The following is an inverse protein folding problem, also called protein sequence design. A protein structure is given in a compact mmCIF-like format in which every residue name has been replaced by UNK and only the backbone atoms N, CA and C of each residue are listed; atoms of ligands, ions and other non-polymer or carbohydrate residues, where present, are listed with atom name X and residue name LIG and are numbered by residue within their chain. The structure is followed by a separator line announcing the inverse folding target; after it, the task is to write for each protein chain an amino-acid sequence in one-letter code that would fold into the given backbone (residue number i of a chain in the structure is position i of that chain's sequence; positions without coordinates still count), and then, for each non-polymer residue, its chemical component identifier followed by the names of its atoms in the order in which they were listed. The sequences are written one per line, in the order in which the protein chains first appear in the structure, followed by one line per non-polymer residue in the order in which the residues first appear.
data_IF_063497027748
#
_entry.id   IF_063497027748
#
_cell.length_a   1.000
_cell.length_b   1.000
_cell.length_c   1.000
_cell.angle_alpha   90.00
_cell.angle_beta   90.00
_cell.angle_gamma   90.00
#
_symmetry.space_group_name_H-M   'P 1'
#
loop_
_entity.id
_entity.type
_entity.pdbx_description
1 polymer ?
#
# COMPACT_ATOMS: atom_id res chain seq x y z
N UNK A 1 62.61 36.84 -90.76
CA UNK A 1 61.50 37.18 -89.84
C UNK A 1 61.77 35.42 -89.36
N UNK A 2 61.73 35.64 -87.86
CA UNK A 2 61.27 34.23 -87.57
C UNK A 2 62.00 32.98 -87.53
N UNK A 3 62.29 32.25 -86.40
CA UNK A 3 62.56 30.36 -86.52
C UNK A 3 61.66 30.45 -85.30
N UNK A 4 62.15 29.13 -84.41
CA UNK A 4 62.00 28.09 -84.88
C UNK A 4 60.49 27.38 -84.54
N UNK A 5 60.39 25.67 -84.16
CA UNK A 5 61.33 24.88 -83.39
C UNK A 5 60.58 23.09 -83.43
N UNK A 6 60.75 22.36 -82.85
CA UNK A 6 60.63 21.38 -81.89
C UNK A 6 59.68 20.21 -82.51
N UNK A 7 59.44 19.08 -82.56
CA UNK A 7 59.64 17.58 -82.15
C UNK A 7 58.27 17.11 -81.43
N UNK A 8 58.49 15.88 -81.44
CA UNK A 8 58.23 14.57 -80.46
C UNK A 8 56.86 14.12 -80.95
N UNK A 9 57.02 12.35 -80.74
CA UNK A 9 55.82 11.42 -81.15
C UNK A 9 55.51 10.90 -79.76
N UNK A 10 54.63 10.61 -79.23
CA UNK A 10 54.07 9.46 -78.41
C UNK A 10 53.31 8.00 -78.71
N UNK A 11 53.59 6.97 -78.19
CA UNK A 11 52.91 5.50 -78.33
C UNK A 11 51.58 5.50 -77.65
N UNK A 12 50.32 5.20 -78.62
CA UNK A 12 49.32 5.20 -77.28
C UNK A 12 50.02 3.41 -76.23
N UNK A 13 49.45 3.74 -75.39
CA UNK A 13 49.52 2.82 -74.02
C UNK A 13 48.79 2.49 -73.48
N UNK A 14 48.12 1.55 -73.02
CA UNK A 14 46.87 0.66 -72.71
C UNK A 14 46.87 1.18 -71.03
N UNK A 15 45.75 1.42 -70.39
CA UNK A 15 45.58 1.97 -68.99
C UNK A 15 45.86 0.58 -68.50
N UNK A 16 46.85 1.40 -66.91
CA UNK A 16 47.22 -0.31 -65.98
C UNK A 16 46.36 1.08 -64.59
N UNK A 17 45.79 -0.37 -64.60
CA UNK A 17 44.94 0.09 -62.82
C UNK A 17 46.47 0.82 -61.87
N UNK A 18 45.78 1.64 -61.17
CA UNK A 18 46.83 2.37 -60.31
C UNK A 18 46.67 1.44 -58.82
N UNK A 19 47.78 1.71 -57.85
CA UNK A 19 48.23 1.30 -56.54
C UNK A 19 47.50 1.66 -55.78
N UNK A 20 46.86 2.59 -55.95
CA UNK A 20 45.79 3.57 -55.23
C UNK A 20 44.67 2.64 -55.25
N UNK A 21 44.01 2.26 -55.87
CA UNK A 21 42.96 1.20 -56.20
C UNK A 21 43.06 -0.54 -55.48
N UNK A 22 44.26 -0.77 -55.32
CA UNK A 22 44.36 -1.93 -54.99
C UNK A 22 44.65 -1.74 -53.35
N UNK A 23 44.80 -0.58 -52.58
CA UNK A 23 45.24 0.14 -51.74
C UNK A 23 43.90 0.34 -50.86
N UNK A 24 43.12 0.49 -51.57
CA UNK A 24 41.84 0.46 -50.99
C UNK A 24 40.98 -0.86 -50.54
N UNK A 25 41.35 -2.07 -51.52
CA UNK A 25 40.97 -3.18 -51.10
C UNK A 25 41.49 -3.86 -49.20
N UNK A 26 42.41 -3.91 -48.94
CA UNK A 26 42.99 -4.06 -48.14
C UNK A 26 42.48 -3.62 -46.87
N UNK A 27 41.27 -2.49 -46.95
CA UNK A 27 40.47 -2.06 -45.99
C UNK A 27 39.43 -2.79 -45.52
N UNK A 28 39.79 -4.21 -44.81
CA UNK A 28 38.37 -4.78 -44.03
C UNK A 28 37.76 -4.05 -43.32
N UNK A 29 36.53 -4.47 -43.57
CA UNK A 29 35.22 -4.07 -43.40
C UNK A 29 35.33 -4.93 -41.82
N UNK A 30 35.32 -4.18 -40.28
CA UNK A 30 35.52 -4.79 -39.26
C UNK A 30 34.08 -5.20 -38.65
N UNK A 31 34.13 -6.83 -38.60
CA UNK A 31 33.06 -7.62 -38.68
C UNK A 31 32.31 -7.34 -37.40
N UNK A 32 31.36 -6.69 -37.22
CA UNK A 32 31.11 -6.38 -36.03
C UNK A 32 29.55 -7.49 -35.63
N UNK A 33 29.35 -8.11 -34.82
CA UNK A 33 28.04 -9.09 -34.67
C UNK A 33 27.61 -8.35 -33.58
N UNK A 34 26.08 -7.65 -32.99
CA UNK A 34 25.33 -7.24 -32.02
C UNK A 34 24.39 -8.58 -31.80
N UNK A 35 24.50 -8.90 -30.28
CA UNK A 35 23.10 -9.72 -29.78
C UNK A 35 22.75 -9.44 -28.98
N UNK A 36 22.13 -8.78 -28.13
CA UNK A 36 21.52 -7.72 -27.39
C UNK A 36 23.38 -6.87 -26.87
N UNK A 37 22.78 -7.34 -25.74
CA UNK A 37 23.98 -6.35 -25.03
C UNK A 37 25.26 -6.67 -24.83
N UNK A 38 25.36 -7.94 -25.73
CA UNK A 38 26.77 -8.43 -26.15
C UNK A 38 27.23 -7.91 -27.51
N UNK A 39 28.73 -8.03 -27.81
CA UNK A 39 29.32 -7.80 -29.07
C UNK A 39 30.22 -8.38 -29.35
N UNK A 40 30.39 -9.11 -30.90
CA UNK A 40 30.92 -10.32 -30.92
C UNK A 40 32.01 -9.21 -32.39
N UNK A 41 33.22 -9.10 -32.07
CA UNK A 41 34.06 -8.63 -33.26
C UNK A 41 35.26 -8.90 -33.88
N UNK A 42 35.72 -9.13 -35.08
CA UNK A 42 37.13 -9.81 -35.49
C UNK A 42 37.60 -8.43 -35.27
N UNK A 43 38.71 -9.08 -34.10
CA UNK A 43 39.98 -8.25 -34.00
C UNK A 43 41.19 -8.13 -34.83
N UNK A 44 42.18 -7.43 -35.47
CA UNK A 44 42.94 -7.00 -35.85
C UNK A 44 44.13 -7.91 -36.15
N UNK A 45 43.64 -8.99 -35.63
CA UNK A 45 44.45 -10.18 -35.25
C UNK A 45 44.32 -11.62 -35.99
N UNK A 46 42.93 -11.51 -36.86
CA UNK A 46 41.77 -12.35 -36.98
C UNK A 46 41.24 -12.92 -35.87
N UNK A 47 41.38 -12.87 -34.14
CA UNK A 47 40.67 -13.01 -33.86
C UNK A 47 39.27 -13.27 -33.74
N UNK A 48 38.79 -13.64 -33.14
CA UNK A 48 37.15 -12.85 -32.41
C UNK A 48 37.02 -12.82 -30.77
N UNK A 49 36.63 -11.44 -30.67
CA UNK A 49 36.66 -10.36 -29.51
C UNK A 49 35.58 -10.56 -28.75
N UNK A 50 34.83 -11.06 -27.89
CA UNK A 50 33.55 -10.69 -27.19
C UNK A 50 33.38 -9.94 -26.16
N UNK A 51 33.03 -8.66 -26.29
CA UNK A 51 32.58 -7.76 -25.60
C UNK A 51 31.29 -8.37 -24.89
N UNK A 52 31.07 -8.55 -23.44
CA UNK A 52 30.27 -8.86 -22.63
C UNK A 52 29.89 -8.03 -21.64
N UNK A 53 30.50 -7.21 -21.60
CA UNK A 53 31.02 -6.48 -19.90
C UNK A 53 29.33 -5.52 -20.03
N UNK A 54 28.78 -5.44 -20.72
CA UNK A 54 27.71 -4.36 -20.74
C UNK A 54 26.48 -5.61 -20.10
N UNK A 55 26.55 -6.81 -20.92
CA UNK A 55 25.44 -7.79 -20.09
C UNK A 55 25.83 -8.19 -18.97
N UNK A 56 26.76 -8.29 -18.33
CA UNK A 56 27.28 -8.34 -16.87
C UNK A 56 26.91 -7.66 -16.33
N UNK A 57 27.32 -6.25 -16.71
CA UNK A 57 26.91 -5.37 -15.46
C UNK A 57 25.02 -4.96 -15.88
N UNK A 58 24.26 -5.29 -16.76
CA UNK A 58 22.93 -5.13 -16.64
C UNK A 58 22.62 -6.46 -15.53
N UNK A 59 22.90 -7.81 -15.55
CA UNK A 59 23.01 -9.28 -14.80
C UNK A 59 22.76 -8.38 -13.53
N UNK A 60 24.16 -7.53 -12.82
CA UNK A 60 24.54 -7.27 -11.23
C UNK A 60 23.33 -6.50 -11.10
N UNK A 61 23.05 -5.25 -12.60
CA UNK A 61 21.97 -4.08 -11.73
C UNK A 61 20.59 -5.31 -11.71
N UNK A 62 20.17 -5.94 -12.50
CA UNK A 62 19.05 -6.57 -12.10
C UNK A 62 18.44 -7.72 -10.63
N UNK A 63 19.79 -8.12 -10.87
CA UNK A 63 20.02 -8.91 -9.38
C UNK A 63 19.89 -8.31 -7.91
N UNK A 64 20.71 -6.51 -8.12
CA UNK A 64 19.91 -5.82 -7.26
C UNK A 64 18.77 -5.13 -7.17
N UNK A 65 18.15 -5.39 -8.39
CA UNK A 65 16.88 -4.53 -8.03
C UNK A 65 15.94 -5.94 -8.13
N UNK A 66 16.10 -6.89 -8.10
CA UNK A 66 15.51 -7.94 -7.93
C UNK A 66 15.41 -8.34 -6.13
N UNK A 67 16.71 -8.54 -5.27
CA UNK A 67 16.87 -8.23 -4.02
C UNK A 67 15.93 -7.51 -3.36
N UNK A 68 16.12 -5.94 -4.10
CA UNK A 68 15.72 -4.61 -3.16
C UNK A 68 14.14 -4.96 -3.77
N UNK A 69 13.76 -5.60 -4.73
CA UNK A 69 11.86 -5.68 -4.99
C UNK A 69 11.65 -6.37 -3.85
N UNK A 70 12.19 -7.59 -3.77
CA UNK A 70 11.83 -8.98 -2.93
C UNK A 70 11.58 -8.23 -1.29
N UNK A 71 13.25 -7.13 -1.02
CA UNK A 71 13.22 -6.82 0.07
C UNK A 71 11.55 -5.32 0.28
N UNK A 72 11.04 -4.66 -0.47
CA UNK A 72 10.26 -4.02 -0.33
C UNK A 72 8.59 -4.28 -0.97
N UNK A 73 8.42 -5.53 -1.41
CA UNK A 73 7.41 -6.29 -1.22
C UNK A 73 7.43 -6.84 0.57
N UNK A 74 8.11 -7.08 0.94
CA UNK A 74 8.25 -7.55 2.09
C UNK A 74 7.70 -6.50 3.22
N UNK A 75 8.15 -5.58 2.95
CA UNK A 75 7.80 -4.49 4.00
C UNK A 75 6.74 -3.97 3.79
N UNK A 76 6.06 -3.94 2.30
CA UNK A 76 4.98 -3.70 1.61
C UNK A 76 3.91 -4.51 2.34
N UNK A 77 3.99 -6.00 2.45
CA UNK A 77 2.99 -6.69 3.44
C UNK A 77 3.00 -6.50 4.91
N UNK A 78 4.62 -5.91 4.82
CA UNK A 78 4.43 -6.03 6.54
C UNK A 78 3.74 -4.53 7.03
N UNK A 79 3.43 -3.58 6.62
CA UNK A 79 2.84 -2.26 6.28
C UNK A 79 1.38 -2.83 6.30
N UNK A 80 0.72 -3.36 5.55
CA UNK A 80 -0.47 -4.06 4.91
C UNK A 80 -0.83 -4.36 6.20
N UNK A 81 -0.56 -5.39 6.96
CA UNK A 81 -0.96 -6.31 8.20
C UNK A 81 -0.61 -5.65 9.18
N UNK A 82 -0.03 -4.49 9.87
CA UNK A 82 0.02 -3.58 10.70
C UNK A 82 -0.91 -2.36 10.38
N UNK A 83 -1.40 -1.88 9.24
CA UNK A 83 -2.83 -1.06 8.75
C UNK A 83 -3.70 -1.46 9.24
N UNK A 84 -3.84 -2.84 8.82
CA UNK A 84 -4.56 -3.65 9.01
C UNK A 84 -5.54 -4.12 10.12
N UNK A 85 -4.60 -4.41 11.40
CA UNK A 85 -4.80 -4.66 12.79
C UNK A 85 -4.84 -2.96 13.36
N UNK A 86 -4.10 -2.00 13.06
CA UNK A 86 -4.74 -0.95 13.97
C UNK A 86 -5.72 -0.51 13.29
N UNK A 87 -6.44 -0.47 12.43
CA UNK A 87 -7.41 -0.53 11.67
C UNK A 87 -8.78 -1.11 12.69
N UNK A 88 -8.66 -2.95 12.55
CA UNK A 88 -9.36 -3.49 13.59
C UNK A 88 -9.45 -3.22 14.83
N UNK A 89 -8.20 -2.78 15.76
CA UNK A 89 -8.18 -2.09 17.00
C UNK A 89 -9.08 -0.75 17.33
N UNK A 90 -8.61 -0.35 16.40
CA UNK A 90 -9.30 1.45 16.28
C UNK A 90 -11.18 1.13 16.38
N UNK A 91 -11.37 -0.33 15.03
CA UNK A 91 -13.15 0.19 15.14
C UNK A 91 -13.77 -0.76 16.21
N UNK A 92 -12.84 -2.11 16.87
CA UNK A 92 -13.34 -2.59 18.08
C UNK A 92 -12.87 -1.17 19.28
N UNK A 93 -12.38 -0.01 19.63
CA UNK A 93 -12.94 0.73 20.30
C UNK A 93 -14.10 1.86 20.02
N UNK A 94 -13.47 1.82 19.14
CA UNK A 94 -15.67 2.91 18.68
C UNK A 94 -16.55 1.99 18.80
N UNK A 95 -15.93 0.83 18.48
CA UNK A 95 -17.71 -0.37 19.33
C UNK A 95 -17.57 -0.44 20.85
N UNK A 96 -16.64 -0.33 21.59
CA UNK A 96 -16.85 0.06 22.66
C UNK A 96 -17.06 1.16 23.38
N UNK A 97 -17.08 2.25 22.94
CA UNK A 97 -16.84 3.48 22.72
C UNK A 97 -18.82 3.54 22.72
N UNK A 98 -19.32 2.90 21.80
CA UNK A 98 -20.57 2.97 21.22
C UNK A 98 -21.39 2.01 21.85
N UNK A 99 -21.21 1.48 22.49
CA UNK A 99 -21.78 0.41 23.84
C UNK A 99 -22.04 1.40 25.15
N UNK A 100 -20.64 1.25 25.54
CA UNK A 100 -20.59 1.91 26.92
C UNK A 100 -21.48 3.07 27.20
N UNK A 101 -21.98 3.75 25.71
CA UNK A 101 -23.03 5.13 26.04
C UNK A 101 -24.47 4.35 25.25
N UNK A 102 -24.76 3.86 24.85
CA UNK A 102 -25.77 2.42 24.53
C UNK A 102 -26.19 2.28 26.24
N UNK A 103 -25.70 1.72 26.86
CA UNK A 103 -25.54 1.06 27.49
C UNK A 103 -25.81 1.74 29.06
N UNK A 104 -25.27 2.85 29.32
CA UNK A 104 -25.53 4.71 30.13
C UNK A 104 -26.64 5.06 29.48
N UNK A 105 -27.38 5.06 28.17
CA UNK A 105 -28.60 5.23 28.20
C UNK A 105 -29.74 4.26 28.25
N UNK A 106 -29.44 3.22 28.47
CA UNK A 106 -30.38 2.19 29.23
C UNK A 106 -30.46 2.52 30.58
N UNK A 107 -29.12 2.24 30.94
CA UNK A 107 -29.29 2.25 32.72
C UNK A 107 -29.87 3.82 33.02
N UNK A 108 -29.67 5.00 32.35
CA UNK A 108 -30.16 6.00 32.65
C UNK A 108 -32.08 5.75 32.57
N UNK A 109 -32.35 5.33 31.78
CA UNK A 109 -33.68 5.17 31.73
C UNK A 109 -34.71 4.21 32.78
N UNK A 110 -34.15 3.26 32.99
CA UNK A 110 -34.12 2.35 34.03
C UNK A 110 -34.14 3.42 35.21
N UNK A 111 -33.29 4.27 36.34
CA UNK A 111 -33.15 4.75 36.73
C UNK A 111 -34.51 5.44 37.22
N UNK A 112 -34.71 6.05 36.03
CA UNK A 112 -35.92 7.26 35.47
C UNK A 112 -37.12 6.13 35.82
N UNK A 113 -37.27 5.23 35.33
CA UNK A 113 -38.15 3.95 35.62
C UNK A 113 -38.78 3.99 37.05
N UNK A 114 -37.23 3.70 37.75
CA UNK A 114 -37.95 3.38 39.22
C UNK A 114 -37.94 4.37 40.38
N UNK A 115 -37.07 5.78 39.51
CA UNK A 115 -37.85 6.86 40.44
C UNK A 115 -39.09 7.07 40.42
N UNK A 116 -40.02 7.10 39.20
CA UNK A 116 -41.22 7.49 39.05
C UNK A 116 -42.35 6.37 39.35
N UNK A 117 -41.16 5.25 39.24
CA UNK A 117 -42.27 4.05 40.19
C UNK A 117 -42.06 4.68 41.36
N UNK A 118 -41.29 5.17 42.32
CA UNK A 118 -41.26 5.22 43.37
C UNK A 118 -41.88 6.50 44.27
N UNK A 119 -42.62 7.54 43.14
CA UNK A 119 -43.20 8.36 42.78
C UNK A 119 -44.45 7.90 43.18
N UNK A 120 -44.63 7.25 42.01
CA UNK A 120 -46.32 6.48 41.78
C UNK A 120 -46.88 6.17 43.51
N UNK A 121 -45.59 4.69 43.94
CA UNK A 121 -46.17 4.37 44.59
C UNK A 121 -46.00 5.14 46.58
N UNK A 122 -45.26 6.02 46.44
CA UNK A 122 -45.26 7.12 47.36
C UNK A 122 -47.23 8.13 47.39
N UNK A 123 -47.35 8.27 46.40
CA UNK A 123 -48.37 9.05 45.84
C UNK A 123 -49.66 8.56 45.86
N UNK A 124 -49.74 6.89 45.97
CA UNK A 124 -50.57 6.45 45.59
C UNK A 124 -50.90 5.58 47.40
N UNK A 125 -49.63 5.40 48.55
CA UNK A 125 -49.48 5.46 50.09
C UNK A 125 -50.23 7.16 50.60
N UNK A 126 -50.03 8.13 49.92
CA UNK A 126 -50.70 9.07 50.50
C UNK A 126 -51.99 9.47 50.44
N UNK A 127 -52.25 9.31 48.99
CA UNK A 127 -53.89 8.95 48.68
C UNK A 127 -54.90 8.28 49.60
N UNK A 128 -53.98 7.22 50.12
CA UNK A 128 -54.56 6.16 50.75
C UNK A 128 -54.89 6.47 52.47
N UNK A 129 -53.68 6.96 52.58
CA UNK A 129 -53.57 7.85 54.33
C UNK A 129 -54.23 8.86 54.26
N UNK A 130 -54.59 10.01 53.40
CA UNK A 130 -55.56 10.69 53.45
C UNK A 130 -56.90 10.53 53.15
N UNK A 131 -57.32 9.36 52.45
CA UNK A 131 -58.76 8.78 52.30
C UNK A 131 -58.92 8.11 53.86
N UNK A 132 -58.27 7.44 54.71
CA UNK A 132 -58.14 6.47 55.42
C UNK A 132 -58.69 7.71 56.81
N UNK A 133 -57.93 8.80 56.99
CA UNK A 133 -57.39 9.76 57.67
C UNK A 133 -59.28 10.93 57.22
N UNK A 134 -59.98 10.52 56.45
CA UNK A 134 -61.06 11.23 55.94
C UNK A 134 -62.16 10.33 56.53
N UNK A 135 -62.10 9.02 56.40
CA UNK A 135 -63.27 8.02 56.63
C UNK A 135 -62.73 7.94 58.87
N UNK A 136 -62.12 8.53 59.04
CA UNK A 136 -62.25 8.56 60.91
C UNK A 136 -61.28 6.86 61.20
N UNK A 137 -60.58 6.77 60.11
CA UNK A 137 -59.85 5.30 60.68
C UNK A 137 -58.37 5.53 61.32
N UNK A 138 -58.17 5.18 62.50
CA UNK A 138 -57.18 5.12 63.11
C UNK A 138 -56.04 4.59 62.36
N UNK A 139 -55.13 5.61 61.26
CA UNK A 139 -53.87 5.56 61.24
C UNK A 139 -53.09 4.51 61.61
N UNK A 140 -52.74 4.83 63.17
CA UNK A 140 -51.65 3.92 63.52
C UNK A 140 -52.02 2.33 63.53
N UNK A 141 -53.33 1.95 63.96
CA UNK A 141 -53.56 0.91 63.44
C UNK A 141 -53.54 -0.11 62.08
N UNK A 142 -53.92 0.76 61.26
CA UNK A 142 -53.56 0.83 59.67
C UNK A 142 -52.10 0.46 59.29
N UNK A 143 -51.00 1.15 59.82
CA UNK A 143 -49.36 1.66 59.82
C UNK A 143 -48.91 0.46 60.56
N UNK A 144 -49.59 -0.57 61.11
CA UNK A 144 -49.05 -1.79 62.05
C UNK A 144 -49.72 -2.92 61.81
N UNK A 145 -50.99 -2.86 61.03
CA UNK A 145 -51.22 -3.77 59.72
C UNK A 145 -50.54 -4.22 58.58
N UNK A 146 -49.58 -3.37 58.44
CA UNK A 146 -49.14 -2.92 56.94
C UNK A 146 -47.69 -3.56 57.42
N UNK A 147 -47.13 -2.73 58.43
CA UNK A 147 -45.74 -3.29 59.04
C UNK A 147 -45.40 -4.60 59.41
N UNK A 148 -46.89 -5.33 60.05
CA UNK A 148 -47.17 -7.04 60.63
C UNK A 148 -46.73 -7.97 59.27
N UNK A 149 -46.95 -7.63 58.18
CA UNK A 149 -46.91 -8.28 56.86
C UNK A 149 -48.16 -9.21 56.83
N UNK A 150 -48.40 -10.11 55.74
CA UNK A 150 -49.67 -10.82 55.78
C UNK A 150 -49.16 -11.98 56.93
N UNK A 151 -50.53 -12.53 57.67
CA UNK A 151 -50.68 -13.43 58.52
C UNK A 151 -50.93 -14.40 57.61
N UNK A 152 -50.27 -15.32 57.13
CA UNK A 152 -50.57 -16.49 56.44
C UNK A 152 -52.01 -17.54 57.41
N UNK A 153 -52.77 -18.01 56.57
CA UNK A 153 -53.01 -18.91 56.16
C UNK A 153 -52.46 -19.75 55.04
#
# INVERSE_FOLDING_TARGET
MASPTAATATRTRTPRPSEEELKAVDREIPIRLTLGAATLSLGASGQWELDHTMLQQTKERVQILEERTAALEAENAQLRDKCTRMTEESNMEKFKCQLLVEMLAVSSLDEEREKARAASIKTDVVALLEQARAEGLDVRKLSAALTAGPLAP
#
